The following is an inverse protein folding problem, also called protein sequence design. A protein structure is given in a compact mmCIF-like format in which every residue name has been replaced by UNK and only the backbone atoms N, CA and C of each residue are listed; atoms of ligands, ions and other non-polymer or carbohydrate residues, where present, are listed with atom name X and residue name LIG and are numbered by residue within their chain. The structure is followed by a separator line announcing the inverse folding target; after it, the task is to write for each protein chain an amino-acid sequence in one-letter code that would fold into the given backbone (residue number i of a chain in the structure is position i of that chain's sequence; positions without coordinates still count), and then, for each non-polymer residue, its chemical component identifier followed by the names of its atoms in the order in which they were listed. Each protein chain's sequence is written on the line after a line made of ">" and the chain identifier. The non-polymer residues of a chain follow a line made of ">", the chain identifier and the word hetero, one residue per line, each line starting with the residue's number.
data_IF_726478328706
#
_entry.id   IF_726478328706
#
_cell.length_a   1.000
_cell.length_b   1.000
_cell.length_c   1.000
_cell.angle_alpha   90.00
_cell.angle_beta   90.00
_cell.angle_gamma   90.00
#
_symmetry.space_group_name_H-M   'P 1'
#
loop_
_entity.id
_entity.type
_entity.pdbx_description
1 polymer ?
#
# COMPACT_ATOMS: atom_id res chain seq x y z
N UNK A 1 -23.26 11.59 -68.61
CA UNK A 1 -22.62 9.97 -68.33
C UNK A 1 -21.83 10.70 -67.33
N UNK A 2 -22.18 10.82 -65.82
CA UNK A 2 -21.84 11.26 -64.58
C UNK A 2 -20.60 10.55 -63.97
N UNK A 3 -19.63 11.90 -63.99
CA UNK A 3 -18.21 11.48 -63.21
C UNK A 3 -18.37 10.84 -61.67
N UNK A 4 -18.46 9.13 -61.47
CA UNK A 4 -17.94 9.51 -60.19
C UNK A 4 -16.26 9.70 -59.61
N UNK A 5 -16.37 11.45 -58.46
CA UNK A 5 -15.28 11.36 -57.69
C UNK A 5 -14.45 10.61 -56.69
N UNK A 6 -13.41 9.87 -56.74
CA UNK A 6 -12.88 8.74 -55.75
C UNK A 6 -12.43 9.42 -54.39
N UNK A 7 -12.84 10.78 -54.27
CA UNK A 7 -11.93 11.26 -52.84
C UNK A 7 -12.23 11.18 -51.97
N UNK A 8 -14.09 10.74 -51.56
CA UNK A 8 -14.42 10.75 -50.25
C UNK A 8 -14.28 9.67 -49.48
N UNK A 9 -13.36 8.86 -49.19
CA UNK A 9 -12.85 7.41 -48.37
C UNK A 9 -11.89 7.61 -47.87
N UNK A 10 -11.40 8.99 -47.34
CA UNK A 10 -10.09 9.13 -46.61
C UNK A 10 -10.31 10.70 -45.18
N UNK A 11 -10.79 10.60 -44.71
CA UNK A 11 -10.63 11.43 -43.76
C UNK A 11 -11.88 11.20 -42.48
N UNK A 12 -12.60 10.46 -42.29
CA UNK A 12 -13.29 10.30 -41.12
C UNK A 12 -13.13 9.32 -39.76
N UNK A 13 -12.44 8.82 -39.75
CA UNK A 13 -11.42 7.79 -38.96
C UNK A 13 -10.28 8.02 -37.67
N UNK A 14 -9.40 9.03 -38.23
CA UNK A 14 -8.35 9.32 -37.38
C UNK A 14 -8.61 10.28 -36.33
N UNK A 15 -9.67 11.34 -36.63
CA UNK A 15 -9.75 12.12 -35.39
C UNK A 15 -10.57 11.91 -34.38
N UNK A 16 -11.61 11.18 -34.16
CA UNK A 16 -12.43 10.57 -33.16
C UNK A 16 -11.42 9.75 -32.15
N UNK A 17 -10.16 8.91 -32.88
CA UNK A 17 -9.86 8.04 -31.92
C UNK A 17 -8.35 8.69 -30.88
N UNK A 18 -7.79 9.95 -31.91
CA UNK A 18 -7.06 10.68 -30.49
C UNK A 18 -7.96 11.52 -29.40
N UNK A 19 -9.00 12.20 -29.59
CA UNK A 19 -10.08 12.82 -29.07
C UNK A 19 -10.62 12.31 -27.72
N UNK A 20 -10.31 11.11 -28.15
CA UNK A 20 -11.36 9.75 -27.04
C UNK A 20 -10.11 9.47 -26.04
N UNK A 21 -8.51 9.33 -26.49
CA UNK A 21 -7.57 9.32 -25.46
C UNK A 21 -7.32 10.67 -25.20
N UNK A 22 -6.86 11.72 -25.43
CA UNK A 22 -7.35 12.91 -25.12
C UNK A 22 -7.88 13.18 -23.97
N UNK A 23 -9.28 13.13 -24.47
CA UNK A 23 -10.18 13.47 -22.79
C UNK A 23 -10.58 12.40 -22.09
N UNK A 24 -10.08 11.01 -22.41
CA UNK A 24 -9.51 10.32 -21.07
C UNK A 24 -8.07 10.90 -20.18
N UNK A 25 -7.70 11.44 -20.89
CA UNK A 25 -6.27 11.74 -20.11
C UNK A 25 -6.48 12.89 -19.50
N UNK A 26 -7.78 13.79 -20.10
CA UNK A 26 -7.95 15.26 -19.45
C UNK A 26 -8.70 14.92 -17.68
N UNK A 27 -10.15 13.73 -18.10
CA UNK A 27 -10.24 13.07 -16.95
C UNK A 27 -9.74 12.41 -16.17
N UNK A 28 -8.78 11.87 -16.67
CA UNK A 28 -7.23 11.14 -15.39
C UNK A 28 -6.78 12.41 -14.38
N UNK A 29 -6.48 13.60 -15.46
CA UNK A 29 -5.42 14.77 -14.46
C UNK A 29 -7.13 15.36 -13.80
N UNK A 30 -8.02 15.42 -14.06
CA UNK A 30 -9.05 16.12 -12.94
C UNK A 30 -9.38 15.53 -12.03
N UNK A 31 -9.58 14.17 -11.95
CA UNK A 31 -9.45 13.21 -11.21
C UNK A 31 -8.56 12.90 -10.28
N UNK A 32 -7.06 13.27 -10.49
CA UNK A 32 -5.56 13.48 -9.80
C UNK A 32 -5.51 15.16 -9.20
N UNK A 33 -6.45 15.92 -9.78
CA UNK A 33 -6.42 17.13 -9.31
C UNK A 33 -7.29 17.11 -7.53
N UNK A 34 -8.77 16.71 -8.25
CA UNK A 34 -9.74 16.67 -7.28
C UNK A 34 -9.01 15.99 -5.85
N UNK A 35 -8.50 14.11 -6.15
CA UNK A 35 -7.66 14.15 -5.19
C UNK A 35 -6.71 14.54 -4.18
N UNK A 36 -6.04 16.08 -4.61
CA UNK A 36 -5.39 16.76 -4.08
C UNK A 36 -5.49 17.53 -3.21
N UNK A 37 -6.93 17.98 -3.47
CA UNK A 37 -7.54 19.04 -3.09
C UNK A 37 -8.12 18.83 -1.53
N UNK A 38 -7.72 19.13 -0.31
CA UNK A 38 -7.69 18.81 1.33
C UNK A 38 -7.54 17.70 1.61
N UNK A 39 -6.24 17.36 2.26
CA UNK A 39 -5.91 16.85 3.38
C UNK A 39 -7.05 16.57 4.46
N UNK A 40 -7.30 16.31 5.28
CA UNK A 40 -8.08 16.40 6.51
C UNK A 40 -7.77 16.64 7.29
N UNK A 41 -7.42 17.48 8.88
CA UNK A 41 -6.64 18.10 9.44
C UNK A 41 -5.49 16.92 10.00
N UNK A 42 -4.86 17.00 10.28
CA UNK A 42 -3.10 15.65 10.54
C UNK A 42 -3.58 15.05 11.98
N UNK A 43 -4.35 13.77 11.65
CA UNK A 43 -5.12 12.96 12.91
C UNK A 43 -3.34 12.62 13.55
N UNK A 44 -3.48 13.01 14.79
CA UNK A 44 -2.92 12.22 15.92
C UNK A 44 -2.62 10.63 15.20
N UNK A 45 -1.62 9.73 15.67
CA UNK A 45 -2.10 8.32 16.00
C UNK A 45 -3.27 7.91 16.75
N UNK A 46 -3.55 7.05 16.17
CA UNK A 46 -4.36 6.50 17.34
C UNK A 46 -3.51 6.48 19.17
N UNK A 47 -2.52 5.59 18.65
CA UNK A 47 -1.71 5.23 20.20
C UNK A 47 -1.33 6.31 20.89
N UNK A 48 -1.11 8.16 20.35
CA UNK A 48 -1.02 9.01 20.72
C UNK A 48 -2.21 10.07 21.35
N UNK A 49 -3.66 9.46 20.89
CA UNK A 49 -4.95 9.73 21.14
C UNK A 49 -5.17 9.97 22.85
N UNK A 50 -5.75 10.65 23.59
CA UNK A 50 -5.92 10.64 24.87
C UNK A 50 -6.21 9.75 25.31
N UNK A 51 -6.29 9.26 26.77
CA UNK A 51 -6.26 8.26 27.53
C UNK A 51 -7.69 7.55 27.45
N UNK A 52 -8.67 8.35 27.30
CA UNK A 52 -10.39 7.99 27.13
C UNK A 52 -10.12 6.60 26.11
N UNK A 53 -9.75 7.22 24.75
CA UNK A 53 -9.77 6.68 23.58
C UNK A 53 -8.97 5.19 23.56
N UNK A 54 -7.50 5.79 24.19
CA UNK A 54 -6.59 4.77 24.25
C UNK A 54 -7.42 3.22 25.21
N UNK A 55 -8.11 3.66 25.43
CA UNK A 55 -9.06 2.66 26.49
C UNK A 55 -9.63 1.69 26.21
N UNK A 56 -10.68 2.65 25.26
CA UNK A 56 -11.61 2.10 24.42
C UNK A 56 -11.06 0.91 23.84
N UNK A 57 -10.09 1.07 22.69
CA UNK A 57 -9.45 0.25 22.30
C UNK A 57 -7.70 -0.53 22.38
N UNK A 58 -8.02 -1.29 23.62
CA UNK A 58 -6.41 -1.37 24.55
C UNK A 58 -6.07 -2.77 23.99
N UNK A 59 -4.63 -2.19 23.28
CA UNK A 59 -4.13 -3.30 22.29
C UNK A 59 -3.73 -4.80 22.80
N UNK A 60 -3.22 -4.49 24.53
CA UNK A 60 -3.04 -5.70 25.57
C UNK A 60 -4.08 -6.93 25.20
N UNK A 61 -5.06 -6.90 25.41
CA UNK A 61 -6.35 -7.45 25.45
C UNK A 61 -6.90 -7.80 23.76
N UNK A 62 -7.05 -6.65 22.66
CA UNK A 62 -7.60 -6.62 21.70
C UNK A 62 -6.89 -7.06 20.52
N UNK A 63 -5.49 -7.37 21.28
CA UNK A 63 -5.01 -7.20 20.09
C UNK A 63 -3.46 -8.39 20.30
N UNK A 64 -2.80 -8.39 21.35
CA UNK A 64 -1.79 -9.45 22.13
C UNK A 64 -2.04 -10.57 22.33
N UNK A 65 -3.26 -10.69 23.74
CA UNK A 65 -3.64 -11.29 23.89
C UNK A 65 -4.50 -12.68 23.40
N UNK A 66 -4.96 -11.60 21.65
CA UNK A 66 -5.98 -12.42 21.14
C UNK A 66 -4.73 -13.45 20.30
N UNK A 67 -3.55 -12.91 19.49
CA UNK A 67 -2.53 -13.13 18.90
C UNK A 67 -1.13 -13.23 18.47
N UNK A 68 -0.76 -13.75 20.73
CA UNK A 68 0.24 -13.52 20.68
C UNK A 68 1.65 -14.34 20.09
N UNK A 69 1.53 -15.64 19.47
CA UNK A 69 2.76 -16.27 18.86
C UNK A 69 2.26 -15.90 17.36
N UNK A 70 1.46 -15.50 17.01
CA UNK A 70 0.84 -14.68 15.82
C UNK A 70 2.12 -13.27 15.20
N UNK A 71 1.95 -12.45 16.55
CA UNK A 71 2.57 -11.13 16.42
C UNK A 71 4.07 -11.73 17.05
N UNK A 72 4.13 -12.68 17.78
CA UNK A 72 5.39 -13.11 17.81
C UNK A 72 6.72 -13.73 16.08
N UNK A 73 5.83 -14.37 15.27
CA UNK A 73 6.42 -15.00 14.02
C UNK A 73 6.22 -13.71 13.43
N UNK A 74 5.68 -12.67 13.39
CA UNK A 74 5.53 -11.36 12.35
C UNK A 74 7.01 -10.46 13.10
N UNK A 75 7.04 -10.31 14.36
CA UNK A 75 8.56 -9.44 14.62
C UNK A 75 9.54 -10.21 14.56
N UNK A 76 10.01 -12.02 14.26
CA UNK A 76 10.62 -13.22 13.82
C UNK A 76 11.01 -12.30 12.08
N UNK A 77 10.09 -12.80 11.42
CA UNK A 77 10.04 -12.14 10.33
C UNK A 77 11.05 -10.42 10.10
N UNK A 78 10.59 -9.63 10.84
CA UNK A 78 11.06 -8.20 10.84
C UNK A 78 12.16 -8.58 11.05
N UNK A 79 12.69 -8.96 12.33
CA UNK A 79 14.27 -9.21 12.72
C UNK A 79 15.30 -9.96 11.41
N UNK A 80 14.70 -11.14 10.93
CA UNK A 80 15.60 -12.17 9.79
C UNK A 80 15.42 -11.17 8.36
N UNK A 81 14.53 -10.60 8.44
CA UNK A 81 14.41 -9.24 7.09
C UNK A 81 15.44 -8.66 7.46
N UNK A 82 15.73 -8.10 8.62
CA UNK A 82 16.74 -6.58 9.03
C UNK A 82 18.19 -7.22 8.99
N UNK A 83 18.42 -8.61 9.46
CA UNK A 83 19.34 -9.12 9.42
C UNK A 83 19.99 -9.34 7.63
N UNK A 84 18.92 -9.62 7.07
CA UNK A 84 19.16 -9.73 5.42
C UNK A 84 19.82 -8.59 5.04
N UNK A 85 19.18 -7.51 5.27
CA UNK A 85 19.20 -6.61 4.46
C UNK A 85 19.93 -5.28 5.02
N UNK A 86 19.80 -5.19 6.57
CA UNK A 86 20.92 -4.32 7.39
C UNK A 86 21.48 -4.96 8.19
N UNK A 87 22.49 -5.57 7.55
CA UNK A 87 23.51 -6.32 8.66
C UNK A 87 24.11 -5.26 9.97
N UNK A 88 24.15 -5.60 10.87
CA UNK A 88 24.67 -4.87 12.05
C UNK A 88 23.72 -3.80 12.58
N UNK A 89 22.84 -3.54 12.27
CA UNK A 89 22.26 -2.45 12.16
C UNK A 89 20.86 -2.59 13.25
N UNK A 90 20.52 -1.87 14.61
CA UNK A 90 19.45 -1.69 14.93
C UNK A 90 18.26 -2.01 14.10
N UNK A 91 17.34 -3.42 14.55
CA UNK A 91 16.03 -3.65 13.63
C UNK A 91 15.11 -2.20 12.95
N UNK A 92 15.43 -2.14 11.48
CA UNK A 92 14.03 -1.09 11.34
C UNK A 92 13.62 -1.70 10.23
N UNK A 93 11.82 -1.35 9.82
CA UNK A 93 11.59 -1.14 8.26
C UNK A 93 12.45 -0.38 7.55
N UNK A 94 13.15 -0.79 6.51
CA UNK A 94 13.74 0.05 5.39
C UNK A 94 13.00 0.16 4.14
N UNK A 95 11.99 1.41 4.14
CA UNK A 95 11.08 1.41 3.50
C UNK A 95 11.20 1.34 1.90
N UNK A 96 12.33 1.62 1.58
CA UNK A 96 12.75 1.80 0.31
C UNK A 96 13.35 0.27 -0.52
N UNK A 97 12.88 -0.36 0.40
CA UNK A 97 13.10 -1.96 0.35
C UNK A 97 12.05 -2.82 0.37
N UNK A 98 11.08 -2.99 0.21
CA UNK A 98 9.85 -3.53 0.23
C UNK A 98 8.41 -2.62 0.28
N UNK A 99 8.59 -1.93 -1.09
CA UNK A 99 7.08 -1.39 -1.37
C UNK A 99 5.70 -1.99 -2.44
N UNK A 100 5.95 -3.54 -2.77
CA UNK A 100 4.99 -4.15 -3.37
C UNK A 100 3.98 -5.44 -1.73
N UNK A 101 3.63 -4.52 -1.35
CA UNK A 101 2.41 -5.28 -0.39
C UNK A 101 1.88 -5.85 -0.89
N UNK A 102 0.46 -5.18 -1.69
CA UNK A 102 -0.70 -5.47 -2.00
C UNK A 102 -0.21 -7.23 -2.78
N UNK A 103 0.57 -7.19 -4.01
CA UNK A 103 0.91 -8.41 -4.63
C UNK A 103 1.90 -9.02 -3.76
N UNK A 104 2.42 -9.05 -2.52
CA UNK A 104 3.20 -9.61 -1.86
C UNK A 104 2.16 -10.59 -1.13
N UNK A 105 1.07 -9.92 -0.60
CA UNK A 105 -0.05 -9.81 0.06
C UNK A 105 -0.51 -11.29 -0.76
N UNK A 106 -0.97 -11.50 -1.93
CA UNK A 106 -1.63 -12.69 -2.76
C UNK A 106 -1.04 -13.70 -3.01
N UNK A 107 0.78 -13.39 -3.25
CA UNK A 107 1.53 -14.31 -3.29
C UNK A 107 1.47 -15.46 -2.07
N UNK A 108 2.08 -14.61 -0.42
CA UNK A 108 2.09 -15.63 0.39
C UNK A 108 0.35 -16.05 0.89
N UNK A 109 -0.24 -15.64 0.35
CA UNK A 109 -2.03 -16.31 0.61
C UNK A 109 -1.66 -17.16 -0.19
N UNK A 110 -1.58 -17.55 -1.44
CA UNK A 110 -1.32 -18.45 -2.05
C UNK A 110 -0.27 -20.00 -1.55
N UNK A 111 0.58 -19.30 -0.87
CA UNK A 111 1.33 -20.11 -0.03
C UNK A 111 0.95 -20.70 1.15
N UNK A 112 -0.06 -20.26 1.90
CA UNK A 112 -0.42 -20.03 3.07
C UNK A 112 -0.56 -21.97 3.64
N UNK A 113 0.06 -21.70 4.98
CA UNK A 113 0.09 -22.86 5.51
C UNK A 113 1.80 -23.70 5.26
N UNK A 114 2.10 -23.43 4.01
CA UNK A 114 3.62 -23.50 4.20
C UNK A 114 4.50 -22.40 4.38
N UNK A 115 5.82 -22.82 3.73
CA UNK A 115 7.03 -22.17 4.05
C UNK A 115 8.18 -21.57 2.94
N UNK A 116 8.33 -20.52 3.33
CA UNK A 116 9.44 -20.15 2.28
C UNK A 116 10.81 -19.59 2.98
N UNK A 117 11.41 -21.00 3.02
CA UNK A 117 12.95 -21.23 3.88
C UNK A 117 12.10 -21.68 5.61
N UNK A 118 12.45 -21.00 6.50
CA UNK A 118 12.78 -20.52 7.23
C UNK A 118 11.25 -19.92 7.51
N UNK A 119 10.39 -19.06 6.98
CA UNK A 119 9.54 -18.25 7.12
C UNK A 119 8.10 -18.62 6.96
N UNK A 120 7.10 -18.52 7.70
CA UNK A 120 6.17 -18.96 7.96
C UNK A 120 5.37 -18.03 6.26
N UNK A 121 4.48 -18.66 5.42
CA UNK A 121 3.75 -17.56 4.27
C UNK A 121 2.66 -17.06 4.98
N UNK A 122 1.97 -17.51 5.86
CA UNK A 122 1.36 -16.64 6.56
C UNK A 122 1.63 -15.54 7.33
N UNK A 123 2.77 -15.69 7.94
CA UNK A 123 3.69 -14.21 8.92
C UNK A 123 3.80 -13.12 8.02
N UNK A 124 4.81 -13.71 6.17
CA UNK A 124 4.84 -12.83 5.69
C UNK A 124 3.76 -12.50 5.23
N UNK A 125 2.43 -12.73 4.58
CA UNK A 125 1.40 -12.00 4.62
C UNK A 125 0.66 -11.02 5.99
N UNK A 126 0.94 -11.56 7.02
CA UNK A 126 0.42 -10.64 8.03
C UNK A 126 1.08 -9.78 8.12
N UNK A 127 2.45 -9.84 8.29
CA UNK A 127 3.76 -8.46 8.16
C UNK A 127 3.14 -7.50 7.05
N UNK A 128 2.83 -8.02 6.04
CA UNK A 128 2.65 -7.09 4.64
C UNK A 128 1.66 -6.82 4.68
N UNK A 129 0.29 -7.14 5.26
CA UNK A 129 -0.98 -6.57 5.68
C UNK A 129 -0.89 -5.19 6.70
N UNK A 130 -0.01 -5.44 7.75
CA UNK A 130 0.12 -4.38 8.65
C UNK A 130 1.38 -3.40 8.03
N UNK A 131 2.00 -3.77 7.42
CA UNK A 131 2.54 -2.64 6.34
C UNK A 131 2.15 -2.13 5.86
N UNK A 132 1.11 -2.47 4.82
CA UNK A 132 0.24 -1.51 3.86
C UNK A 132 -0.96 -0.97 5.08
N UNK A 133 -1.31 -1.65 5.73
CA UNK A 133 -2.05 -0.56 6.84
C UNK A 133 -1.61 0.76 7.29
N UNK A 134 -0.33 0.51 7.61
CA UNK A 134 0.28 1.66 8.64
C UNK A 134 0.58 2.42 7.28
N UNK A 135 0.84 1.94 6.06
CA UNK A 135 1.62 3.24 5.14
C UNK A 135 -0.13 3.68 4.62
N UNK A 136 -1.46 3.45 4.86
CA UNK A 136 -2.14 3.89 4.29
C UNK A 136 -2.92 4.83 5.32
N UNK A 137 -2.42 4.48 7.10
CA UNK A 137 -2.76 5.61 7.50
C UNK A 137 -1.99 6.88 7.83
N UNK A 138 -0.59 6.76 7.68
CA UNK A 138 0.59 7.24 7.26
C UNK A 138 0.25 8.24 6.25
N UNK A 139 -0.64 7.98 5.09
CA UNK A 139 -0.67 9.11 3.62
C UNK A 139 -2.28 9.63 3.65
N UNK A 140 -3.13 9.03 4.80
CA UNK A 140 -4.76 9.14 4.82
C UNK A 140 -4.12 10.59 5.60
N UNK A 141 -3.70 10.58 7.04
CA UNK A 141 -3.35 11.48 8.28
C UNK A 141 -2.23 12.08 7.98
N UNK A 142 -1.53 12.14 7.04
CA UNK A 142 -0.54 12.95 7.25
C UNK A 142 0.78 12.64 8.62
N UNK A 143 1.08 11.14 8.66
CA UNK A 143 1.74 10.73 9.91
C UNK A 143 3.04 11.23 10.00
N UNK A 144 4.16 11.12 10.68
CA UNK A 144 5.23 11.07 10.80
C UNK A 144 5.99 9.43 10.12
N UNK A 145 6.98 9.07 9.95
CA UNK A 145 7.42 7.92 10.28
C UNK A 145 7.32 6.93 11.71
N UNK A 146 6.73 6.21 11.65
CA UNK A 146 7.02 5.05 13.04
C UNK A 146 8.65 5.18 13.66
N UNK A 147 9.04 5.31 14.54
CA UNK A 147 10.27 5.29 15.67
C UNK A 147 11.13 3.98 14.61
N UNK A 148 10.35 3.07 14.30
CA UNK A 148 11.48 2.29 13.88
C UNK A 148 11.24 1.68 12.71
N UNK A 149 10.86 3.09 11.36
CA UNK A 149 11.01 3.05 10.47
C UNK A 149 11.60 4.24 9.72
N UNK A 150 12.67 3.86 8.54
CA UNK A 150 13.47 4.33 7.85
C UNK A 150 12.73 4.33 6.54
N UNK A 151 13.44 5.85 5.60
CA UNK A 151 13.12 6.09 4.36
C UNK A 151 13.60 5.39 3.71
#
# INVERSE_FOLDING_TARGET
>A
MAKWDHDDLRDRSGDRGADVIAEGQRAIRQLAERAGQASPPARKRLIDADSAARKEYPMARGLLDYFPDALAEVAKLSYLGNLKHNPGEEMHHARGKSMDHADCIVRHLVGRGGFDGDTRESAALAWRALALLQEELEREHGLPLPRAARA
#
